data_IF_601840975102
#
_entry.id   IF_601840975102
#
_cell.length_a   1.000
_cell.length_b   1.000
_cell.length_c   1.000
_cell.angle_alpha   90.00
_cell.angle_beta   90.00
_cell.angle_gamma   90.00
#
_symmetry.space_group_name_H-M   'P 1'
#
loop_
_entity.id
_entity.type
_entity.pdbx_description
1 polymer ?
#
# COMPACT_ATOMS: atom_id res chain seq x y z
N UNK A 1 -10.72 14.47 35.20
CA UNK A 1 -10.60 15.67 34.55
C UNK A 1 -10.29 16.76 35.11
N UNK A 2 -9.80 17.51 35.00
CA UNK A 2 -9.03 18.56 36.15
C UNK A 2 -8.51 19.91 35.10
N UNK A 3 -9.68 20.80 35.52
CA UNK A 3 -9.69 22.16 35.09
C UNK A 3 -8.77 23.14 35.47
N UNK A 4 -7.47 23.36 35.28
CA UNK A 4 -6.79 24.34 35.65
C UNK A 4 -6.86 25.82 34.94
N UNK A 5 -7.78 26.53 35.61
CA UNK A 5 -8.73 27.89 35.35
C UNK A 5 -7.71 28.92 36.19
N UNK A 6 -6.38 29.46 35.37
CA UNK A 6 -6.02 30.77 36.02
C UNK A 6 -5.19 31.42 34.82
N UNK A 7 -5.77 32.67 34.16
CA UNK A 7 -5.04 33.10 33.13
C UNK A 7 -4.66 33.17 31.91
N UNK A 8 -5.26 32.75 30.50
CA UNK A 8 -4.37 32.96 29.45
C UNK A 8 -4.83 31.83 28.55
N UNK A 9 -5.21 31.47 27.49
CA UNK A 9 -5.98 30.41 26.71
C UNK A 9 -5.57 29.36 27.15
N UNK A 10 -7.18 28.79 27.11
CA UNK A 10 -7.39 27.28 27.42
C UNK A 10 -7.03 26.36 26.10
N UNK A 11 -5.81 26.14 26.51
CA UNK A 11 -5.64 24.85 25.40
C UNK A 11 -6.05 23.46 25.27
N UNK A 12 -6.78 23.58 24.29
CA UNK A 12 -7.79 22.44 24.24
C UNK A 12 -6.12 21.43 23.60
N UNK A 13 -6.10 20.07 23.96
CA UNK A 13 -5.39 19.49 23.51
C UNK A 13 -5.88 18.66 21.95
N UNK A 14 -5.94 18.99 20.90
CA UNK A 14 -6.56 18.80 19.88
C UNK A 14 -5.50 17.28 19.65
N UNK A 15 -6.34 16.23 20.01
CA UNK A 15 -6.22 15.06 19.70
C UNK A 15 -6.88 14.84 18.49
N UNK A 16 -5.06 14.61 17.65
CA UNK A 16 -6.15 13.89 16.14
C UNK A 16 -5.81 12.56 15.92
N UNK A 17 -7.22 12.16 15.73
CA UNK A 17 -7.64 10.60 15.66
C UNK A 17 -7.88 10.50 13.72
N UNK A 18 -6.69 9.75 13.32
CA UNK A 18 -6.41 9.03 12.20
C UNK A 18 -7.18 7.35 12.38
N UNK A 19 -8.09 7.40 10.87
CA UNK A 19 -8.42 5.94 11.16
C UNK A 19 -8.83 6.19 9.54
N UNK A 20 -7.77 5.20 8.50
CA UNK A 20 -7.93 4.91 7.91
C UNK A 20 -9.33 3.85 7.00
N UNK A 21 -10.23 4.09 6.24
CA UNK A 21 -11.03 3.05 5.74
C UNK A 21 -11.20 3.00 4.44
N UNK A 22 -11.00 1.74 4.17
CA UNK A 22 -11.56 1.48 2.67
C UNK A 22 -13.22 1.14 2.25
N UNK A 23 -13.61 2.04 0.93
CA UNK A 23 -14.84 1.95 0.25
C UNK A 23 -15.08 0.96 -0.34
N UNK A 24 -16.41 -0.28 0.59
CA UNK A 24 -16.76 -1.36 -0.26
C UNK A 24 -17.88 -0.73 -0.77
N UNK A 25 -18.47 -0.76 -2.33
CA UNK A 25 -20.04 -0.98 -2.51
C UNK A 25 -20.38 -2.22 -2.54
N UNK A 26 -22.04 -2.33 -1.93
CA UNK A 26 -22.51 -3.58 -1.98
C UNK A 26 -23.93 -3.31 -2.82
N UNK A 27 -24.58 -4.17 -3.29
CA UNK A 27 -26.21 -3.96 -4.09
C UNK A 27 -26.96 -3.93 -3.26
N UNK A 28 -27.82 -3.01 -3.35
CA UNK A 28 -28.83 -2.74 -2.38
C UNK A 28 -30.17 -3.28 -3.02
N UNK A 29 -31.25 -3.86 -1.95
CA UNK A 29 -32.49 -4.57 -2.57
C UNK A 29 -32.54 -5.35 -2.99
N UNK A 30 -31.59 -6.58 -3.05
CA UNK A 30 -31.20 -8.12 -3.16
C UNK A 30 -31.72 -8.71 -2.01
N UNK A 31 -32.60 -9.97 -2.23
CA UNK A 31 -32.68 -10.55 -0.91
C UNK A 31 -31.57 -11.68 -0.93
N UNK A 32 -31.25 -12.27 0.59
CA UNK A 32 -30.33 -12.35 1.02
C UNK A 32 -29.70 -13.86 0.12
N UNK A 33 -30.71 -14.43 -0.15
CA UNK A 33 -30.25 -15.45 -0.94
C UNK A 33 -29.86 -15.39 -2.46
N UNK A 34 -30.24 -14.08 -3.24
CA UNK A 34 -29.84 -13.59 -4.34
C UNK A 34 -27.99 -13.10 -3.98
N UNK A 35 -28.38 -12.39 -2.98
CA UNK A 35 -26.92 -11.63 -2.85
C UNK A 35 -25.72 -12.77 -2.35
N UNK A 36 -26.33 -13.90 -1.70
CA UNK A 36 -25.02 -15.66 -1.69
C UNK A 36 -24.74 -15.69 -3.22
N UNK A 37 -26.17 -15.81 -4.00
CA UNK A 37 -26.19 -16.76 -5.53
C UNK A 37 -24.58 -15.54 -6.11
N UNK A 38 -24.83 -14.77 -6.07
CA UNK A 38 -24.01 -13.60 -6.73
C UNK A 38 -22.55 -13.91 -6.47
N UNK A 39 -22.25 -14.08 -5.25
CA UNK A 39 -20.87 -13.90 -4.52
C UNK A 39 -20.94 -15.33 -5.01
N UNK A 40 -19.12 -15.31 -5.45
CA UNK A 40 -18.28 -16.83 -5.68
C UNK A 40 -18.42 -17.84 -5.02
N UNK A 41 -18.95 -18.06 -3.77
CA UNK A 41 -18.89 -19.28 -2.95
C UNK A 41 -20.53 -19.85 -3.23
N UNK A 42 -20.41 -20.95 -3.73
CA UNK A 42 -21.58 -21.92 -3.94
C UNK A 42 -22.21 -22.30 -2.63
N UNK A 43 -23.52 -21.62 -2.22
CA UNK A 43 -24.39 -22.88 -0.88
C UNK A 43 -24.36 -23.36 -1.14
N UNK A 44 -24.89 -24.06 0.23
CA UNK A 44 -24.97 -25.67 0.46
C UNK A 44 -26.68 -26.31 0.13
N UNK A 45 -26.91 -26.59 -1.22
CA UNK A 45 -28.35 -26.70 -1.46
C UNK A 45 -28.71 -28.02 -1.30
N UNK A 46 -28.10 -29.08 -0.20
CA UNK A 46 -28.44 -30.49 0.26
C UNK A 46 -29.66 -30.81 1.00
N UNK A 47 -29.95 -29.43 1.24
CA UNK A 47 -31.06 -28.69 2.44
C UNK A 47 -32.67 -28.84 1.93
N UNK A 48 -32.29 -27.95 0.43
CA UNK A 48 -33.45 -27.68 0.03
C UNK A 48 -33.81 -28.49 -1.49
N UNK A 49 -35.52 -28.81 -1.56
CA UNK A 49 -35.60 -29.46 -2.38
C UNK A 49 -35.91 -28.77 -3.89
N UNK A 50 -35.84 -27.54 -3.91
CA UNK A 50 -36.49 -26.88 -5.15
C UNK A 50 -35.62 -25.26 -5.03
N UNK A 51 -35.44 -24.46 -6.24
CA UNK A 51 -34.92 -22.79 -5.75
C UNK A 51 -36.26 -22.37 -5.06
N UNK A 52 -37.09 -22.40 -5.50
CA UNK A 52 -38.10 -21.56 -4.92
C UNK A 52 -37.90 -21.91 -2.94
N UNK A 53 -37.46 -23.01 -2.76
CA UNK A 53 -37.35 -23.11 -1.40
C UNK A 53 -36.48 -22.27 -0.89
N UNK A 54 -35.23 -22.31 -1.62
CA UNK A 54 -34.52 -21.65 -1.31
C UNK A 54 -34.23 -20.28 -1.26
N UNK A 55 -35.26 -19.36 -2.08
CA UNK A 55 -35.62 -18.43 -1.85
C UNK A 55 -36.47 -17.27 -0.62
N UNK A 56 -37.74 -18.51 -0.23
CA UNK A 56 -38.41 -18.40 0.48
C UNK A 56 -38.35 -19.03 2.17
N UNK A 57 -37.28 -19.65 2.13
CA UNK A 57 -36.68 -19.64 3.85
C UNK A 57 -35.88 -19.64 4.00
N UNK A 58 -35.43 -18.20 4.21
CA UNK A 58 -33.79 -17.51 3.97
C UNK A 58 -32.93 -17.53 6.37
N UNK A 59 -33.99 -18.33 6.93
CA UNK A 59 -34.06 -18.76 8.23
C UNK A 59 -32.60 -19.10 8.31
N UNK A 60 -32.23 -20.38 7.23
CA UNK A 60 -30.60 -21.16 7.30
C UNK A 60 -29.89 -20.28 6.75
N UNK A 61 -29.98 -19.20 6.32
CA UNK A 61 -29.14 -18.34 5.59
C UNK A 61 -28.31 -17.70 6.57
N UNK A 62 -27.68 -18.31 7.42
CA UNK A 62 -26.60 -17.62 8.53
C UNK A 62 -25.85 -16.15 8.18
N UNK A 63 -26.48 -14.86 8.25
CA UNK A 63 -25.22 -14.15 8.15
C UNK A 63 -25.10 -13.05 9.25
N UNK A 64 -23.88 -13.63 10.42
CA UNK A 64 -23.49 -12.89 11.71
C UNK A 64 -22.98 -11.22 11.56
N UNK A 65 -23.79 -10.27 10.77
CA UNK A 65 -23.51 -9.20 10.59
C UNK A 65 -24.92 -8.25 10.67
N UNK A 66 -25.19 -7.49 11.38
CA UNK A 66 -26.26 -6.62 11.54
C UNK A 66 -26.66 -5.57 10.22
N UNK A 67 -27.45 -5.79 10.07
CA UNK A 67 -28.30 -5.24 8.92
C UNK A 67 -28.77 -3.80 9.57
N UNK A 68 -28.55 -3.28 9.86
CA UNK A 68 -28.66 -1.82 9.70
C UNK A 68 -29.22 -1.29 8.45
N UNK A 69 -30.85 -0.55 8.46
CA UNK A 69 -30.94 0.45 7.24
C UNK A 69 -29.34 1.29 7.32
N UNK A 70 -28.69 0.85 5.70
CA UNK A 70 -27.88 1.68 5.17
C UNK A 70 -28.35 2.31 4.46
N UNK A 71 -27.98 3.42 4.50
CA UNK A 71 -28.61 4.97 3.68
C UNK A 71 -28.42 4.10 2.05
N UNK A 72 -29.15 3.99 1.21
CA UNK A 72 -29.09 3.46 -0.46
C UNK A 72 -28.20 4.79 -0.94
N UNK A 73 -27.39 4.90 -1.95
CA UNK A 73 -26.76 5.48 -2.50
C UNK A 73 -26.66 5.26 -4.12
N UNK A 74 -27.44 5.70 -5.30
CA UNK A 74 -27.56 5.25 -6.18
C UNK A 74 -25.90 5.46 -7.35
N UNK A 75 -25.46 4.71 -8.17
CA UNK A 75 -24.03 4.63 -8.31
C UNK A 75 -23.92 5.72 -9.43
N UNK A 76 -23.20 6.91 -9.44
CA UNK A 76 -22.68 6.90 -10.86
C UNK A 76 -21.75 6.65 -11.66
N UNK A 77 -21.33 5.53 -11.46
CA UNK A 77 -20.47 4.56 -12.61
C UNK A 77 -20.36 3.04 -12.32
N UNK A 78 -20.71 1.97 -12.83
CA UNK A 78 -20.53 1.17 -13.26
C UNK A 78 -18.99 0.34 -12.45
N UNK A 79 -18.82 -0.23 -10.96
CA UNK A 79 -18.09 -0.54 -10.38
C UNK A 79 -17.72 -2.86 -10.67
N UNK A 80 -16.77 -2.83 -10.18
CA UNK A 80 -16.08 -4.57 -10.51
C UNK A 80 -16.45 -5.20 -9.71
N UNK A 81 -17.46 -4.75 -8.64
CA UNK A 81 -18.36 -5.70 -7.97
C UNK A 81 -19.36 -6.29 -8.69
N UNK A 82 -19.89 -7.18 -8.39
CA UNK A 82 -20.95 -8.20 -8.98
C UNK A 82 -22.62 -7.83 -8.62
N UNK A 83 -23.18 -6.92 -10.00
CA UNK A 83 -23.94 -6.22 -8.82
C UNK A 83 -24.51 -4.70 -8.93
N UNK A 84 -23.37 -4.49 -8.91
CA UNK A 84 -23.12 -2.53 -9.01
C UNK A 84 -23.01 -2.14 -10.30
N UNK A 85 -24.09 -2.15 -11.27
CA UNK A 85 -24.23 -1.38 -12.45
C UNK A 85 -24.15 0.17 -12.08
N UNK A 86 -24.12 1.02 -13.32
CA UNK A 86 -24.53 2.90 -13.04
C UNK A 86 -26.08 2.64 -13.69
N UNK A 87 -26.57 3.61 -12.07
CA UNK A 87 -27.75 3.84 -11.93
C UNK A 87 -28.77 2.65 -10.98
N UNK A 88 -28.05 1.64 -10.39
CA UNK A 88 -28.29 0.92 -9.30
C UNK A 88 -28.30 1.73 -8.07
N UNK A 89 -29.04 1.35 -7.07
CA UNK A 89 -29.24 1.33 -5.63
C UNK A 89 -27.84 1.10 -5.07
N UNK A 90 -27.65 1.30 -4.43
CA UNK A 90 -25.75 0.19 -3.53
C UNK A 90 -26.03 1.05 -2.18
N UNK A 91 -25.35 0.27 -1.16
CA UNK A 91 -25.04 0.38 -0.10
C UNK A 91 -23.34 0.57 0.07
N UNK A 92 -23.22 1.37 0.51
CA UNK A 92 -22.28 1.72 1.07
C UNK A 92 -21.32 0.92 2.24
N UNK A 93 -20.18 0.32 2.67
CA UNK A 93 -19.38 -0.17 3.40
C UNK A 93 -17.97 0.38 3.84
N UNK A 94 -17.74 0.17 4.58
CA UNK A 94 -16.21 0.84 5.37
C UNK A 94 -15.88 -0.08 6.39
N UNK A 95 -14.52 -0.46 5.65
CA UNK A 95 -13.55 -1.39 6.59
C UNK A 95 -12.05 -0.72 6.76
N UNK A 96 -12.16 -0.77 7.97
CA UNK A 96 -11.03 -0.09 8.92
C UNK A 96 -9.71 -0.68 8.26
N UNK A 97 -9.07 -0.08 7.76
CA UNK A 97 -7.65 -0.23 7.07
C UNK A 97 -6.36 0.19 7.73
N UNK A 98 -5.70 -0.70 8.93
CA UNK A 98 -4.65 -0.72 9.53
C UNK A 98 -5.25 0.59 11.38
N UNK A 99 -4.17 0.30 11.39
CA UNK A 99 -3.78 1.01 13.12
C UNK A 99 -4.81 2.07 13.25
N UNK A 100 -5.64 2.42 14.26
CA UNK A 100 -6.18 3.62 14.93
C UNK A 100 -4.77 4.25 15.81
N UNK A 101 -4.33 5.60 14.99
CA UNK A 101 -3.77 6.45 15.60
C UNK A 101 -4.51 7.77 16.48
N UNK A 102 -3.89 7.70 17.41
CA UNK A 102 -4.58 9.17 18.22
C UNK A 102 -2.66 9.73 18.49
N UNK A 103 -2.67 11.17 17.74
CA UNK A 103 -1.34 12.43 17.81
C UNK A 103 -1.90 13.36 18.34
N UNK A 104 -0.99 13.42 18.68
CA UNK A 104 -0.86 15.05 19.99
C UNK A 104 0.01 15.59 19.35
N UNK A 105 0.07 17.24 18.81
CA UNK A 105 0.36 18.11 18.39
C UNK A 105 1.61 18.40 19.64
N UNK A 106 3.05 18.26 19.42
CA UNK A 106 4.32 18.05 19.48
C UNK A 106 5.48 19.40 19.96
N UNK A 107 5.46 19.76 18.31
CA UNK A 107 6.32 20.62 17.77
C UNK A 107 6.19 20.84 16.20
N UNK A 108 5.88 22.04 16.06
CA UNK A 108 5.75 22.67 14.72
C UNK A 108 7.00 22.98 14.43
N UNK A 109 7.82 22.48 12.94
CA UNK A 109 9.12 23.13 12.64
C UNK A 109 8.75 23.71 11.34
N UNK A 110 9.99 24.39 10.75
CA UNK A 110 9.57 24.97 9.01
C UNK A 110 10.80 23.88 8.40
N UNK A 111 9.46 23.34 7.35
CA UNK A 111 10.36 22.21 6.22
C UNK A 111 10.57 20.64 7.30
N UNK A 112 11.12 20.07 6.36
CA UNK A 112 11.35 18.61 7.55
C UNK A 112 12.73 18.39 8.43
N UNK A 113 12.96 18.26 9.30
CA UNK A 113 13.67 18.57 10.51
C UNK A 113 15.46 19.06 10.27
N UNK A 114 14.72 20.73 9.65
CA UNK A 114 15.87 21.31 9.19
C UNK A 114 15.72 22.66 9.29
N UNK A 115 13.91 23.49 9.61
CA UNK A 115 14.10 24.70 9.99
C UNK A 115 14.11 24.96 11.33
N UNK A 116 13.56 25.92 11.30
CA UNK A 116 13.34 26.61 12.59
C UNK A 116 12.11 26.26 13.51
N UNK A 117 11.85 25.82 14.89
CA UNK A 117 10.86 25.54 15.87
C UNK A 117 10.14 26.74 15.96
N UNK A 118 8.76 27.01 15.60
CA UNK A 118 8.04 27.91 15.15
C UNK A 118 6.84 27.71 16.59
N UNK A 119 6.58 26.25 17.04
CA UNK A 119 6.38 25.70 18.66
C UNK A 119 6.55 24.71 18.90
N UNK A 120 6.50 24.54 20.44
CA UNK A 120 6.77 23.33 20.99
C UNK A 120 5.91 23.87 22.45
N UNK A 121 5.25 22.46 22.69
CA UNK A 121 4.52 22.33 23.97
C UNK A 121 4.95 22.14 25.36
N UNK A 122 6.18 21.41 25.49
CA UNK A 122 6.96 20.91 26.57
C UNK A 122 8.18 22.04 26.88
N UNK A 123 8.78 21.95 25.59
CA UNK A 123 10.35 22.92 25.93
C UNK A 123 9.66 24.40 25.22
N UNK A 124 10.05 25.46 25.93
CA UNK A 124 10.40 26.84 25.76
C UNK A 124 11.38 27.38 25.98
N UNK A 125 11.87 27.70 24.83
CA UNK A 125 12.99 28.25 24.56
C UNK A 125 13.59 29.86 25.30
N UNK A 126 14.45 30.18 25.42
CA UNK A 126 14.80 31.75 26.10
C UNK A 126 14.93 32.23 24.54
N UNK A 127 14.56 33.85 24.15
CA UNK A 127 14.73 34.38 23.21
C UNK A 127 16.07 34.64 22.63
N UNK A 128 17.10 34.63 23.83
CA UNK A 128 18.51 34.65 23.63
C UNK A 128 18.99 33.00 22.38
N UNK A 129 18.77 31.79 23.33
CA UNK A 129 18.95 30.98 22.58
C UNK A 129 17.97 30.46 21.14
N UNK A 130 16.87 31.24 20.95
CA UNK A 130 16.27 31.35 19.56
C UNK A 130 16.91 31.79 18.87
N UNK A 131 17.62 33.03 18.76
CA UNK A 131 18.53 34.06 17.94
C UNK A 131 19.89 33.05 17.68
N UNK A 132 20.04 32.33 18.21
CA UNK A 132 21.51 31.53 17.92
C UNK A 132 21.29 30.81 17.75
N UNK A 133 20.04 29.91 18.02
CA UNK A 133 19.75 28.74 16.97
C UNK A 133 19.36 29.20 15.14
N UNK A 134 18.47 30.34 15.03
CA UNK A 134 18.20 31.01 14.26
C UNK A 134 19.76 31.31 12.82
N UNK A 135 20.73 31.80 13.77
CA UNK A 135 21.86 32.27 13.39
C UNK A 135 22.63 30.40 12.74
N UNK A 136 22.56 29.63 13.45
CA UNK A 136 23.33 28.30 13.22
C UNK A 136 22.48 27.49 12.34
N UNK A 137 20.99 27.68 12.28
CA UNK A 137 20.48 26.49 11.06
C UNK A 137 21.10 26.92 9.59
N UNK A 138 21.82 27.90 9.18
CA UNK A 138 22.34 28.15 7.33
C UNK A 138 23.19 27.29 7.94
N UNK A 139 23.84 27.38 8.72
CA UNK A 139 25.37 26.47 9.10
C UNK A 139 25.09 24.95 8.48
N UNK A 140 24.00 24.60 9.71
CA UNK A 140 23.64 23.16 9.64
C UNK A 140 23.23 22.51 8.34
N UNK A 141 22.50 23.58 7.75
CA UNK A 141 21.50 23.38 6.41
C UNK A 141 22.30 23.23 5.36
N UNK A 142 23.77 24.01 5.01
CA UNK A 142 25.03 23.75 4.30
C UNK A 142 25.86 22.76 4.25
N UNK A 143 25.79 22.37 5.73
CA UNK A 143 26.35 20.99 6.27
C UNK A 143 26.35 19.70 5.85
N UNK A 144 24.76 19.61 6.31
CA UNK A 144 23.91 18.59 6.03
C UNK A 144 24.23 18.32 4.13
N UNK A 145 23.44 19.10 3.29
CA UNK A 145 23.73 18.90 2.20
C UNK A 145 25.45 18.45 1.64
N UNK A 146 26.23 18.99 1.96
CA UNK A 146 27.56 18.75 1.84
C UNK A 146 27.69 16.65 2.19
N UNK A 147 27.10 16.94 2.95
CA UNK A 147 27.26 15.22 3.60
C UNK A 147 26.60 14.67 2.66
N UNK A 148 25.56 14.96 2.58
CA UNK A 148 24.59 14.06 1.45
C UNK A 148 25.08 14.02 0.23
N UNK A 149 25.38 15.15 -0.27
CA UNK A 149 26.22 15.25 -2.38
C UNK A 149 27.75 14.00 -1.55
N UNK A 150 28.00 14.22 -0.88
CA UNK A 150 29.45 12.97 -0.61
C UNK A 150 29.01 11.90 -0.73
N UNK A 151 27.73 11.54 0.22
CA UNK A 151 27.32 9.87 0.49
C UNK A 151 26.79 9.40 -1.10
N UNK A 152 26.19 10.68 -2.18
CA UNK A 152 25.70 10.27 -2.87
C UNK A 152 26.73 9.62 -4.21
N UNK A 153 27.60 10.77 -4.11
CA UNK A 153 28.66 10.55 -5.17
C UNK A 153 29.67 8.74 -4.79
N UNK A 154 29.57 8.64 -3.15
CA UNK A 154 30.37 7.77 -3.05
C UNK A 154 29.45 6.30 -3.24
N UNK A 155 27.89 6.12 -2.98
CA UNK A 155 27.36 5.42 -3.48
C UNK A 155 26.94 5.19 -4.83
N UNK A 156 27.04 5.81 -6.24
CA UNK A 156 27.37 6.27 -7.34
C UNK A 156 28.45 5.53 -7.61
N UNK A 157 30.03 5.88 -7.39
CA UNK A 157 30.93 5.24 -7.32
C UNK A 157 30.76 4.07 -7.40
N UNK A 158 30.60 3.05 -6.10
CA UNK A 158 30.12 1.72 -5.59
C UNK A 158 29.54 0.89 -6.76
N UNK A 159 28.59 2.01 -6.97
CA UNK A 159 27.56 1.28 -7.63
C UNK A 159 28.40 1.04 -9.30
N UNK A 160 28.38 1.84 -9.78
CA UNK A 160 29.41 2.12 -11.15
C UNK A 160 30.86 0.91 -11.17
N UNK A 161 31.46 0.97 -10.11
CA UNK A 161 32.28 -0.56 -9.74
C UNK A 161 31.79 -1.81 -9.92
N UNK A 162 30.83 -1.64 -8.98
CA UNK A 162 30.29 -2.98 -9.11
C UNK A 162 29.60 -3.98 -10.34
N UNK A 163 28.64 -2.75 -10.86
CA UNK A 163 28.28 -3.24 -12.86
C UNK A 163 29.94 -3.63 -13.53
N UNK A 164 30.38 -2.53 -13.33
CA UNK A 164 31.69 -2.88 -14.19
C UNK A 164 32.32 -4.32 -14.06
N UNK A 165 32.63 -4.37 -12.16
CA UNK A 165 32.88 -5.95 -11.95
C UNK A 165 32.19 -6.75 -12.22
N UNK A 166 31.03 -6.86 -12.44
CA UNK A 166 29.48 -7.94 -13.25
C UNK A 166 29.80 -8.10 -14.42
N UNK A 167 29.99 -6.98 -15.64
CA UNK A 167 30.01 -6.93 -16.36
C UNK A 167 31.49 -7.85 -17.31
N UNK A 168 32.38 -7.43 -16.64
CA UNK A 168 33.84 -8.06 -16.81
C UNK A 168 33.59 -9.57 -16.63
N UNK A 169 32.79 -9.95 -15.13
CA UNK A 169 33.15 -11.31 -14.96
C UNK A 169 31.82 -12.24 -15.84
N UNK A 170 30.83 -11.55 -16.20
CA UNK A 170 29.82 -12.02 -17.57
C UNK A 170 30.85 -12.41 -18.66
N UNK A 171 31.69 -11.40 -19.21
CA UNK A 171 32.18 -11.65 -19.90
C UNK A 171 33.25 -12.49 -19.68
N UNK A 172 34.22 -12.53 -19.18
CA UNK A 172 34.69 -13.91 -18.88
C UNK A 172 34.01 -15.22 -18.83
N UNK A 173 32.69 -15.10 -18.12
CA UNK A 173 32.31 -16.04 -17.84
C UNK A 173 31.86 -16.52 -19.88
N UNK A 174 30.88 -16.19 -20.22
CA UNK A 174 31.21 -16.28 -21.96
C UNK A 174 31.80 -16.32 -22.56
N UNK A 175 32.91 -16.14 -22.38
CA UNK A 175 34.34 -16.58 -23.30
C UNK A 175 34.65 -18.30 -22.67
N UNK A 176 34.17 -18.61 -21.25
CA UNK A 176 34.74 -19.86 -20.95
C UNK A 176 34.03 -20.64 -21.88
N UNK A 177 32.23 -20.33 -21.79
CA UNK A 177 31.59 -20.79 -21.98
C UNK A 177 31.79 -21.48 -23.52
N UNK A 178 32.33 -20.59 -24.11
CA UNK A 178 32.48 -20.34 -25.69
C UNK A 178 33.73 -21.50 -25.53
N UNK A 179 34.28 -21.27 -24.84
CA UNK A 179 35.85 -22.39 -25.15
C UNK A 179 35.15 -23.63 -24.85
N UNK A 180 34.06 -24.09 -24.11
CA UNK A 180 33.89 -25.34 -23.31
C UNK A 180 32.93 -26.02 -24.64
N UNK A 181 32.18 -25.05 -24.95
CA UNK A 181 31.59 -25.64 -26.49
C UNK A 181 32.26 -25.60 -27.72
N UNK A 182 33.28 -25.17 -27.65
CA UNK A 182 34.53 -25.26 -29.00
C UNK A 182 35.34 -26.92 -28.47
N UNK A 183 35.68 -26.88 -27.04
CA UNK A 183 36.05 -28.65 -26.91
C UNK A 183 35.11 -29.31 -26.88
N UNK A 184 33.92 -29.18 -26.41
CA UNK A 184 32.56 -30.16 -26.73
C UNK A 184 32.89 -30.58 -28.19
N UNK A 185 32.44 -29.81 -28.78
CA UNK A 185 32.44 -29.65 -30.51
C UNK A 185 33.56 -30.87 -30.88
N UNK A 186 34.86 -30.53 -30.55
CA UNK A 186 36.22 -31.01 -30.84
C UNK A 186 36.50 -32.52 -30.74
N UNK A 187 35.64 -32.58 -29.34
CA UNK A 187 35.38 -34.21 -29.00
C UNK A 187 34.45 -35.02 -29.27
N UNK A 188 33.34 -34.28 -29.44
CA UNK A 188 31.69 -35.00 -30.02
C UNK A 188 31.81 -35.54 -31.19
N UNK A 189 32.79 -34.59 -32.10
CA UNK A 189 32.39 -35.28 -33.86
C UNK A 189 31.55 -34.63 -34.28
N UNK A 190 30.95 -34.06 -35.13
CA UNK A 190 29.86 -33.66 -36.22
C UNK A 190 28.80 -34.49 -36.29
N UNK A 191 28.00 -34.63 -34.80
CA UNK A 191 26.45 -34.87 -35.21
C UNK A 191 26.25 -34.41 -35.17
N UNK A 192 25.36 -33.39 -36.39
CA UNK A 192 23.98 -32.37 -36.28
C UNK A 192 22.91 -33.10 -35.78
N UNK A 193 22.79 -32.52 -34.43
CA UNK A 193 21.81 -32.83 -33.97
C UNK A 193 20.41 -32.00 -34.71
N UNK A 194 20.08 -32.33 -35.44
CA UNK A 194 19.06 -31.12 -35.95
C UNK A 194 17.95 -30.65 -34.72
N UNK A 195 18.17 -29.26 -34.32
CA UNK A 195 17.16 -28.57 -33.65
C UNK A 195 15.89 -28.55 -34.65
N UNK A 196 14.94 -29.55 -34.43
CA UNK A 196 13.48 -29.95 -34.93
C UNK A 196 12.64 -29.22 -34.07
N UNK A 197 12.17 -27.72 -34.48
CA UNK A 197 11.11 -26.99 -33.44
C UNK A 197 9.86 -27.88 -33.03
N UNK A 198 9.50 -28.04 -31.95
CA UNK A 198 8.66 -29.20 -31.47
C UNK A 198 7.01 -28.10 -31.44
N UNK A 199 6.97 -28.03 -32.62
CA UNK A 199 5.56 -27.91 -33.10
C UNK A 199 4.16 -28.84 -32.41
N UNK A 200 4.11 -28.62 -31.39
CA UNK A 200 2.88 -29.71 -30.76
C UNK A 200 1.70 -28.66 -31.24
N UNK A 201 1.21 -29.61 -32.58
CA UNK A 201 -0.41 -29.24 -32.93
C UNK A 201 -1.00 -30.12 -31.97
N UNK A 202 -2.54 -29.64 -31.38
CA UNK A 202 -3.29 -30.64 -30.36
C UNK A 202 -4.52 -30.58 -31.48
N UNK A 203 -4.88 -31.83 -32.31
CA UNK A 203 -6.32 -32.08 -32.34
C UNK A 203 -6.77 -32.49 -31.10
#
# INVERSE_FOLDING_TARGET
MFLFYLGGFVYYPTLYTDQLHAIKAIPAGLSKSTKKLIQSKVPDLSKYKNIEDYFLNPGQISESEYEFEQKEVELPQQLTTRGCLEGQKTNIRLYELGPRLTLQLMKIEEGVDEGEVLYHAYIIKSPRELIQLRKELPKKKKLKKKIEMKNEQRVIHRLKTLNEKKAKLEETLKQEREKLVRKQKEITGDEEFNDRPATYAYD
#
